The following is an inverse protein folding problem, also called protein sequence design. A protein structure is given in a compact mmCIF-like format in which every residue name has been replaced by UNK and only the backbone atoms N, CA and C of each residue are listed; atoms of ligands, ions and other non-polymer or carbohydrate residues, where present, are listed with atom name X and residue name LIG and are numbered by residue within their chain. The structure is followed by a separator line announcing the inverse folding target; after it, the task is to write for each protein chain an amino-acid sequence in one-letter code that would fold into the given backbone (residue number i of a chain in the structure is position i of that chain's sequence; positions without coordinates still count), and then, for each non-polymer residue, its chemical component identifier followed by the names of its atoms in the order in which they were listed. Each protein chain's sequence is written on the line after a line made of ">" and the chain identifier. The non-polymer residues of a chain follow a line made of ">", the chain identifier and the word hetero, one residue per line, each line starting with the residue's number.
data_IF_904202365233
#
_entry.id   IF_904202365233
#
_cell.length_a   1.000
_cell.length_b   1.000
_cell.length_c   1.000
_cell.angle_alpha   90.00
_cell.angle_beta   90.00
_cell.angle_gamma   90.00
#
_symmetry.space_group_name_H-M   'P 1'
#
loop_
_entity.id
_entity.type
_entity.pdbx_description
1 polymer ?
#
# COMPACT_ATOMS: atom_id res chain seq x y z
N UNK A 1 -33.33 1.86 8.91
CA UNK A 1 -31.62 1.23 7.84
C UNK A 1 -30.15 1.81 8.40
N UNK A 2 -30.03 3.06 8.49
CA UNK A 2 -28.97 3.77 8.68
C UNK A 2 -28.26 3.48 10.21
N UNK A 3 -29.22 3.25 11.22
CA UNK A 3 -28.55 2.72 12.81
C UNK A 3 -28.08 1.36 12.73
N UNK A 4 -28.63 0.22 11.73
CA UNK A 4 -28.06 -1.01 11.13
C UNK A 4 -26.31 -1.03 10.76
N UNK A 5 -26.49 0.19 9.48
CA UNK A 5 -25.16 0.28 8.90
C UNK A 5 -23.98 1.07 9.65
N UNK A 6 -24.60 1.76 10.66
CA UNK A 6 -23.02 2.38 11.13
C UNK A 6 -23.04 1.67 12.54
N UNK A 7 -23.77 0.87 13.15
CA UNK A 7 -22.97 -0.46 13.97
C UNK A 7 -22.27 -1.40 13.15
N UNK A 8 -22.27 -2.02 12.14
CA UNK A 8 -21.46 -2.19 10.95
C UNK A 8 -20.31 -1.59 10.74
N UNK A 9 -20.51 -0.60 10.59
CA UNK A 9 -19.21 0.39 10.25
C UNK A 9 -18.31 0.82 11.85
N UNK A 10 -19.18 1.05 12.82
CA UNK A 10 -18.27 1.02 13.80
C UNK A 10 -17.71 -0.97 14.89
N UNK A 11 -18.21 -1.53 14.12
CA UNK A 11 -17.55 -2.99 14.62
C UNK A 11 -16.15 -2.93 13.68
N UNK A 12 -16.36 -2.90 12.36
CA UNK A 12 -15.40 -3.12 11.43
C UNK A 12 -14.27 -2.24 11.83
N UNK A 13 -14.07 -0.80 11.94
CA UNK A 13 -13.08 -0.08 12.80
C UNK A 13 -12.81 -0.34 13.69
N UNK A 14 -13.58 -0.35 14.89
CA UNK A 14 -12.96 -1.32 15.76
C UNK A 14 -12.06 -2.51 15.94
N UNK A 15 -12.40 -3.45 14.80
CA UNK A 15 -11.98 -4.60 14.84
C UNK A 15 -10.40 -4.70 13.77
N UNK A 16 -10.72 -3.48 12.51
CA UNK A 16 -9.19 -3.05 12.21
C UNK A 16 -8.27 -2.34 13.17
N UNK A 17 -8.74 -1.54 13.81
CA UNK A 17 -7.85 -0.80 14.54
C UNK A 17 -7.38 -1.70 15.51
N UNK A 18 -8.24 -2.96 16.13
CA UNK A 18 -7.50 -4.04 17.17
C UNK A 18 -6.15 -4.77 16.36
N UNK A 19 -7.04 -5.05 14.82
CA UNK A 19 -5.72 -5.81 13.79
C UNK A 19 -4.17 -5.13 13.92
N UNK A 20 -4.19 -3.67 13.90
CA UNK A 20 -3.05 -3.14 13.67
C UNK A 20 -2.38 -3.08 15.05
N UNK A 21 -2.80 -3.20 15.97
CA UNK A 21 -1.73 -2.93 17.53
C UNK A 21 -1.04 -4.25 17.44
N UNK A 22 -1.03 -5.44 16.53
CA UNK A 22 0.22 -6.87 16.59
C UNK A 22 0.82 -6.52 15.61
N UNK A 23 2.27 -5.73 15.86
CA UNK A 23 3.57 -5.93 14.61
C UNK A 23 3.82 -7.41 14.89
N UNK A 24 3.31 -8.35 14.32
CA UNK A 24 4.24 -9.53 13.99
C UNK A 24 5.16 -8.72 12.90
N UNK A 25 6.73 -9.61 12.62
CA UNK A 25 7.75 -9.04 12.00
C UNK A 25 6.99 -9.57 10.58
N UNK A 26 6.77 -8.84 9.47
CA UNK A 26 5.98 -9.24 8.14
C UNK A 26 6.86 -10.16 7.71
N UNK A 27 6.69 -11.52 8.04
CA UNK A 27 7.23 -12.48 6.98
C UNK A 27 6.45 -12.53 5.39
N UNK A 28 8.12 -12.10 4.59
CA UNK A 28 7.55 -12.18 3.45
C UNK A 28 7.02 -13.62 2.53
N UNK A 29 5.79 -13.37 2.00
CA UNK A 29 4.91 -14.61 1.32
C UNK A 29 5.48 -15.41 0.20
N UNK A 30 6.86 -15.04 0.01
CA UNK A 30 7.43 -16.05 -0.94
C UNK A 30 8.78 -16.81 0.06
N UNK A 31 8.42 -18.01 0.36
CA UNK A 31 9.13 -18.63 1.32
C UNK A 31 10.59 -18.89 0.46
N UNK A 32 10.30 -19.20 -0.91
CA UNK A 32 11.67 -19.65 -1.55
C UNK A 32 12.94 -18.25 -1.74
N UNK A 33 12.31 -17.05 -2.13
CA UNK A 33 12.91 -15.92 -1.83
C UNK A 33 13.44 -15.79 -0.62
N UNK A 34 12.71 -15.80 0.25
CA UNK A 34 13.05 -15.54 1.64
C UNK A 34 14.56 -16.44 2.10
N UNK A 35 14.30 -17.96 1.68
CA UNK A 35 15.44 -18.83 2.42
C UNK A 35 16.46 -18.73 1.50
N UNK A 36 16.66 -18.32 0.26
CA UNK A 36 17.77 -18.46 0.02
C UNK A 36 18.50 -16.87 -0.24
N UNK A 37 17.54 -15.69 0.03
CA UNK A 37 18.32 -14.48 0.81
C UNK A 37 18.56 -14.78 1.81
N UNK A 38 18.07 -15.15 2.89
CA UNK A 38 19.21 -15.43 4.04
C UNK A 38 19.94 -16.17 4.57
N UNK A 39 19.89 -17.50 3.46
CA UNK A 39 21.02 -18.05 3.36
C UNK A 39 22.08 -17.70 3.24
N UNK A 40 22.35 -17.11 1.83
CA UNK A 40 23.24 -15.78 1.04
C UNK A 40 23.55 -14.98 2.84
N UNK A 41 22.92 -14.74 3.31
CA UNK A 41 23.33 -13.83 4.25
C UNK A 41 23.99 -14.41 5.70
N UNK A 42 23.86 -15.56 5.85
CA UNK A 42 24.41 -16.61 7.06
C UNK A 42 25.56 -17.10 6.63
N UNK A 43 25.87 -17.29 4.95
CA UNK A 43 27.32 -17.41 4.73
C UNK A 43 28.20 -16.07 4.13
N UNK A 44 27.90 -15.25 4.96
CA UNK A 44 28.69 -13.71 4.23
C UNK A 44 28.29 -13.09 3.23
N UNK A 45 27.16 -13.33 2.60
CA UNK A 45 27.22 -12.88 1.36
C UNK A 45 25.83 -11.75 1.90
N UNK A 46 25.65 -10.60 0.82
CA UNK A 46 24.81 -9.03 1.05
C UNK A 46 23.61 -9.71 0.11
N UNK A 47 23.24 -10.65 -0.64
CA UNK A 47 22.06 -10.99 -2.12
C UNK A 47 20.99 -10.52 -0.86
N UNK A 48 20.94 -10.70 0.38
CA UNK A 48 19.50 -10.45 1.29
C UNK A 48 18.79 -9.21 1.77
N UNK A 49 20.36 -7.91 1.63
CA UNK A 49 20.28 -6.76 2.40
C UNK A 49 19.28 -5.95 2.15
N UNK A 50 18.23 -5.38 2.65
CA UNK A 50 17.47 -4.69 1.50
C UNK A 50 15.63 -5.17 1.07
N UNK A 51 16.44 -6.55 0.94
CA UNK A 51 14.63 -7.28 0.31
C UNK A 51 13.40 -6.73 0.83
N UNK A 52 13.38 -6.50 2.21
CA UNK A 52 11.73 -6.08 2.56
C UNK A 52 11.80 -4.79 1.84
N UNK A 53 12.74 -3.59 1.73
CA UNK A 53 12.42 -1.84 1.64
C UNK A 53 12.19 -2.52 -0.21
N UNK A 54 12.81 -3.57 -1.02
CA UNK A 54 11.92 -3.98 -2.67
C UNK A 54 10.62 -4.36 -2.36
N UNK A 55 10.41 -5.05 -1.53
CA UNK A 55 9.05 -5.69 -1.54
C UNK A 55 8.01 -4.65 -1.28
N UNK A 56 8.56 -4.04 0.01
CA UNK A 56 7.29 -2.33 0.21
C UNK A 56 7.32 -1.53 -0.78
N UNK A 57 9.00 -1.08 -1.85
CA UNK A 57 8.06 -0.44 -2.84
C UNK A 57 7.44 -1.21 -4.05
N UNK A 58 7.81 -1.99 -4.45
CA UNK A 58 7.30 -2.91 -5.65
C UNK A 58 5.77 -2.82 -5.54
N UNK A 59 5.63 -3.09 -3.96
CA UNK A 59 3.59 -2.53 -3.21
C UNK A 59 3.38 -1.62 -3.47
N UNK A 60 3.86 -0.38 -3.52
CA UNK A 60 3.68 0.92 -3.26
C UNK A 60 3.21 1.85 -4.58
N UNK A 61 4.49 1.03 -5.90
CA UNK A 61 4.50 1.37 -6.94
C UNK A 61 3.09 1.77 -7.38
N UNK A 62 2.43 0.30 -7.75
CA UNK A 62 0.96 0.25 -8.25
C UNK A 62 0.07 2.03 -8.28
N UNK A 63 0.42 1.78 -6.86
CA UNK A 63 -0.92 3.12 -6.00
C UNK A 63 -0.01 4.47 -6.56
N UNK A 64 0.89 4.30 -6.27
CA UNK A 64 1.50 5.88 -6.74
C UNK A 64 0.99 6.26 -8.10
N UNK A 65 1.60 5.41 -8.99
CA UNK A 65 1.52 5.28 -10.34
C UNK A 65 -0.41 5.87 -10.63
N UNK A 66 -0.84 5.57 -10.51
CA UNK A 66 -2.68 5.35 -10.56
C UNK A 66 -3.15 6.54 -9.70
N UNK A 67 -2.29 6.54 -8.42
CA UNK A 67 -2.87 7.94 -7.87
C UNK A 67 -2.20 9.22 -8.44
N UNK A 68 -1.23 9.28 -8.89
CA UNK A 68 -0.91 10.25 -9.49
C UNK A 68 -1.09 10.80 -10.78
N UNK A 69 -1.33 9.44 -11.27
CA UNK A 69 -2.41 9.77 -12.90
C UNK A 69 -3.70 10.62 -12.58
N UNK A 70 -4.37 9.96 -11.94
CA UNK A 70 -5.52 10.13 -11.12
C UNK A 70 -5.54 11.72 -10.84
N UNK A 71 -4.58 12.24 -10.16
CA UNK A 71 -4.44 13.28 -9.69
C UNK A 71 -4.31 14.43 -10.59
N UNK A 72 -3.13 13.82 -11.65
CA UNK A 72 -3.08 14.63 -13.26
C UNK A 72 -4.21 14.72 -13.69
N UNK A 73 -5.37 13.71 -13.96
CA UNK A 73 -6.20 13.98 -14.61
C UNK A 73 -7.38 15.03 -14.23
N UNK A 74 -7.67 14.81 -13.07
CA UNK A 74 -8.77 15.74 -12.31
C UNK A 74 -7.63 17.26 -12.32
N UNK A 75 -7.04 16.79 -12.18
CA UNK A 75 -6.36 18.34 -12.48
C UNK A 75 -6.46 19.18 -13.84
N UNK A 76 -6.27 18.59 -15.01
CA UNK A 76 -6.61 19.09 -16.47
C UNK A 76 -7.62 18.76 -16.07
N UNK A 77 -8.98 18.14 -15.88
CA UNK A 77 -10.74 18.29 -16.06
C UNK A 77 -11.14 19.37 -15.40
N UNK A 78 -10.25 19.85 -14.18
CA UNK A 78 -10.65 21.16 -13.50
C UNK A 78 -10.54 22.72 -14.20
N UNK A 79 -9.16 22.60 -15.00
CA UNK A 79 -8.86 23.51 -16.00
C UNK A 79 -9.67 23.70 -17.32
N UNK A 80 -10.20 22.57 -17.71
CA UNK A 80 -11.34 22.35 -18.93
C UNK A 80 -12.07 23.17 -18.49
N UNK A 81 -12.86 22.77 -17.61
CA UNK A 81 -14.08 23.35 -16.74
C UNK A 81 -14.07 24.68 -16.41
N UNK A 82 -12.85 25.04 -15.59
CA UNK A 82 -12.71 26.57 -15.30
C UNK A 82 -12.11 27.40 -16.52
N UNK A 83 -12.10 26.67 -17.65
CA UNK A 83 -11.52 27.79 -18.93
C UNK A 83 -12.56 27.60 -19.88
N UNK A 84 -14.21 26.84 -20.27
CA UNK A 84 -15.37 26.84 -20.86
C UNK A 84 -16.18 28.17 -19.72
N UNK A 85 -15.69 28.23 -18.69
CA UNK A 85 -16.34 28.89 -17.85
C UNK A 85 -16.11 30.30 -17.96
N UNK A 86 -15.09 31.07 -18.86
CA UNK A 86 -14.58 32.46 -19.16
C UNK A 86 -14.28 32.39 -21.02
N UNK A 87 -15.29 31.49 -22.09
CA UNK A 87 -15.97 32.08 -23.15
C UNK A 87 -16.77 32.00 -23.15
#
# INVERSE_FOLDING_TARGET
>A
MKIRITKYLSILALAFALSTGISTPVQAQCPMCRMSAESNLKNGGTDGRGLNNGILLMLAMPYLVVGGIGLVWWTNRRKEEDEEEFV
#
